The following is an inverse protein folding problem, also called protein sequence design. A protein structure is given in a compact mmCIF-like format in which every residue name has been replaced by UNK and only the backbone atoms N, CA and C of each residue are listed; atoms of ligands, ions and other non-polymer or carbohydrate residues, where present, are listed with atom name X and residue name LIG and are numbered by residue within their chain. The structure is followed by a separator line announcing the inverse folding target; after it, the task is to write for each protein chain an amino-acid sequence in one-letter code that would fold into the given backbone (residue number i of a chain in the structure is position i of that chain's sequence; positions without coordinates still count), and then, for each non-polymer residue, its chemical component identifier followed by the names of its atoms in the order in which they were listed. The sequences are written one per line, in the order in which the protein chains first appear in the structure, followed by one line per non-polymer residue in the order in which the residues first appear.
data_IF_104544998584
#
_entry.id   IF_104544998584
#
_cell.length_a   1.000
_cell.length_b   1.000
_cell.length_c   1.000
_cell.angle_alpha   90.00
_cell.angle_beta   90.00
_cell.angle_gamma   90.00
#
_symmetry.space_group_name_H-M   'P 1'
#
loop_
_entity.id
_entity.type
_entity.pdbx_description
1 polymer ?
#
# COMPACT_ATOMS: atom_id res chain seq x y z
N UNK A 1 2.04 15.22 -4.41
CA UNK A 1 1.39 13.93 -2.74
C UNK A 1 0.26 12.73 -3.64
N UNK A 2 0.19 11.55 -3.29
CA UNK A 2 -0.55 10.81 -3.65
C UNK A 2 -2.00 11.17 -2.92
N UNK A 3 -3.40 11.29 -3.70
CA UNK A 3 -4.08 11.33 -2.99
C UNK A 3 -4.98 9.96 -3.45
N UNK A 4 -5.52 8.86 -2.16
CA UNK A 4 -6.72 8.17 -2.52
C UNK A 4 -8.01 8.43 -1.45
N UNK A 5 -8.80 9.10 -2.91
CA UNK A 5 -10.02 8.78 -2.69
C UNK A 5 -10.91 7.72 -2.56
N UNK A 6 -11.47 7.78 -1.65
CA UNK A 6 -12.74 6.21 -0.82
C UNK A 6 -14.04 7.04 -1.77
N UNK A 7 -14.58 5.64 -2.14
CA UNK A 7 -15.87 5.42 -2.75
C UNK A 7 -16.92 6.27 -1.87
N UNK A 8 -16.56 6.68 -0.39
CA UNK A 8 -17.44 7.25 0.64
C UNK A 8 -17.07 8.05 1.07
N UNK A 9 -16.37 8.86 0.08
CA UNK A 9 -15.58 10.45 -0.24
C UNK A 9 -14.24 10.78 0.65
N UNK A 10 -14.01 9.71 1.84
CA UNK A 10 -12.63 9.49 2.75
C UNK A 10 -11.85 9.92 1.85
N UNK A 11 -10.49 10.83 2.37
CA UNK A 11 -9.51 10.69 1.46
C UNK A 11 -8.38 10.94 2.05
N UNK A 12 -6.93 10.38 1.90
CA UNK A 12 -6.13 10.02 2.63
C UNK A 12 -5.09 10.18 1.55
N UNK A 13 -3.90 11.11 1.99
CA UNK A 13 -3.17 11.68 1.73
C UNK A 13 -1.46 11.18 2.12
N UNK A 14 -0.87 11.07 1.07
CA UNK A 14 0.86 10.13 0.83
C UNK A 14 1.49 11.14 0.27
N UNK A 15 2.66 11.17 1.15
CA UNK A 15 4.07 11.67 1.11
C UNK A 15 4.63 10.45 0.46
N UNK A 16 5.42 10.46 -0.59
CA UNK A 16 6.06 9.80 -1.30
C UNK A 16 7.53 10.00 -1.14
N UNK A 17 8.59 8.93 -0.52
CA UNK A 17 9.87 8.89 -0.14
C UNK A 17 11.04 8.75 -1.17
N UNK A 18 11.29 9.33 -2.75
CA UNK A 18 11.92 8.63 -3.37
C UNK A 18 13.63 8.41 -3.34
N UNK A 19 13.77 8.91 -1.98
CA UNK A 19 15.40 8.81 -1.51
C UNK A 19 15.73 8.08 -0.90
N UNK A 20 14.24 7.08 -0.53
CA UNK A 20 14.42 6.20 0.26
C UNK A 20 14.19 4.37 -0.63
N UNK A 21 13.08 4.70 -1.58
CA UNK A 21 13.04 3.64 -2.28
C UNK A 21 12.51 4.16 -3.94
N UNK A 22 13.80 4.28 -4.11
CA UNK A 22 13.36 5.01 -5.90
C UNK A 22 13.02 4.26 -6.85
N UNK A 23 13.55 3.08 -7.05
CA UNK A 23 12.69 2.47 -7.88
C UNK A 23 10.87 2.09 -7.47
N UNK A 24 10.64 2.18 -6.33
CA UNK A 24 9.40 1.61 -5.64
C UNK A 24 8.71 2.82 -5.83
N UNK A 25 8.99 3.68 -5.17
CA UNK A 25 8.40 5.09 -5.53
C UNK A 25 7.90 5.40 -7.01
N UNK A 26 8.95 5.32 -7.98
CA UNK A 26 9.12 5.62 -9.52
C UNK A 26 7.56 4.18 -10.18
N UNK A 27 7.32 3.32 -9.45
CA UNK A 27 6.71 2.19 -10.04
C UNK A 27 5.08 2.71 -9.86
N UNK A 28 5.23 3.36 -8.33
CA UNK A 28 3.98 3.63 -7.66
C UNK A 28 3.23 4.84 -8.35
N UNK A 29 3.70 5.87 -8.80
CA UNK A 29 3.69 6.95 -9.22
C UNK A 29 3.49 7.08 -10.61
N UNK A 30 4.16 5.78 -11.57
CA UNK A 30 3.27 5.94 -12.54
C UNK A 30 2.33 5.01 -13.03
N UNK A 31 2.21 3.91 -12.01
CA UNK A 31 0.88 3.06 -12.18
C UNK A 31 -0.47 3.94 -11.45
N UNK A 32 -0.55 4.93 -10.59
CA UNK A 32 -1.21 5.86 -10.51
C UNK A 32 -1.25 6.76 -11.06
N UNK A 33 -0.53 7.92 -12.26
CA UNK A 33 -0.57 8.27 -13.50
C UNK A 33 -1.54 7.55 -14.51
N UNK A 34 -0.85 5.99 -14.61
CA UNK A 34 -1.60 5.67 -15.26
C UNK A 34 -3.58 5.04 -15.26
N UNK A 35 -3.56 5.44 -13.80
CA UNK A 35 -5.26 5.36 -13.43
C UNK A 35 -5.37 3.85 -12.78
N UNK A 36 -3.95 2.94 -12.82
CA UNK A 36 -4.19 1.56 -12.49
C UNK A 36 -4.57 1.43 -10.89
N UNK A 37 -5.17 2.28 -10.21
CA UNK A 37 -5.46 1.88 -8.76
C UNK A 37 -7.04 2.25 -8.78
N UNK A 38 -7.23 3.10 -9.79
CA UNK A 38 -9.18 3.73 -9.70
C UNK A 38 -10.00 2.24 -9.85
N UNK A 39 -10.82 1.92 -8.95
CA UNK A 39 -11.71 1.26 -8.74
C UNK A 39 -11.24 -0.15 -8.17
N UNK A 40 -10.05 -0.32 -7.82
CA UNK A 40 -9.18 -1.32 -6.44
C UNK A 40 -9.95 -1.29 -5.46
N UNK A 41 -9.92 -2.30 -4.37
CA UNK A 41 -10.42 -2.55 -3.46
C UNK A 41 -8.78 -2.39 -2.78
N UNK A 42 -9.10 -2.34 -0.97
CA UNK A 42 -8.60 -2.75 0.09
C UNK A 42 -9.16 -4.17 0.46
N UNK A 43 -8.26 -5.77 -0.30
CA UNK A 43 -8.76 -6.68 -0.36
C UNK A 43 -8.46 -7.53 1.26
N UNK A 44 -7.89 -7.39 1.73
CA UNK A 44 -6.88 -7.36 3.41
C UNK A 44 -6.84 -6.58 4.12
N UNK A 45 -7.65 -6.75 4.97
CA UNK A 45 -7.73 -6.28 6.37
C UNK A 45 -7.46 -6.58 7.60
N UNK A 46 -6.22 -6.61 8.11
CA UNK A 46 -6.11 -6.75 9.57
C UNK A 46 -6.18 -5.63 10.71
N UNK A 47 -6.89 -5.28 11.70
CA UNK A 47 -6.86 -4.24 12.83
C UNK A 47 -5.65 -4.77 13.68
N UNK A 48 -5.29 -3.34 13.61
CA UNK A 48 -3.94 -3.51 14.75
C UNK A 48 -2.75 -4.09 14.15
N UNK A 49 -2.69 -4.35 12.51
CA UNK A 49 -1.72 -4.28 11.84
C UNK A 49 -1.58 -3.65 10.59
N UNK A 50 -2.49 -3.68 9.31
CA UNK A 50 -1.94 -2.97 8.23
C UNK A 50 -3.22 -3.43 7.23
N UNK A 51 -3.91 -2.03 6.00
CA UNK A 51 -4.74 -2.86 5.58
C UNK A 51 -3.73 -2.31 3.86
N UNK A 52 -4.05 -3.65 3.14
CA UNK A 52 -3.63 -3.93 1.74
C UNK A 52 -4.59 -4.13 0.84
N UNK A 53 -3.75 -3.53 -0.34
CA UNK A 53 -4.58 -3.50 -1.74
C UNK A 53 -3.91 -3.69 -2.93
N UNK A 54 -4.65 -3.10 -4.12
CA UNK A 54 -3.75 -2.27 -5.20
C UNK A 54 -4.25 -3.56 -6.19
N UNK A 55 -4.50 -4.83 -6.17
CA UNK A 55 -4.64 -5.95 -6.79
C UNK A 55 -6.20 -6.08 -7.40
N UNK A 56 -5.06 -5.91 -9.22
CA UNK A 56 -6.93 -6.24 -9.97
C UNK A 56 -7.84 -7.00 -9.86
N UNK A 57 -7.21 -8.15 -9.04
CA UNK A 57 -8.41 -9.19 -8.76
C UNK A 57 -8.95 -9.93 -7.59
N UNK A 58 -8.50 -8.59 -6.96
CA UNK A 58 -8.79 -8.26 -5.29
C UNK A 58 -8.80 -9.51 -4.44
N UNK A 59 -7.85 -10.06 -4.68
CA UNK A 59 -7.63 -11.47 -3.79
C UNK A 59 -6.53 -12.19 -3.23
N UNK A 60 -5.36 -11.12 -3.77
CA UNK A 60 -3.62 -11.27 -3.36
C UNK A 60 -3.24 -11.76 -4.62
N UNK A 61 -3.63 -12.16 -5.25
CA UNK A 61 -2.87 -13.23 -6.51
C UNK A 61 -2.68 -12.52 -7.47
N UNK A 62 -3.30 -10.84 -7.86
CA UNK A 62 -2.57 -10.74 -8.93
C UNK A 62 -2.18 -9.26 -8.98
N UNK A 63 -1.50 -8.52 -9.69
CA UNK A 63 -0.80 -7.10 -9.65
C UNK A 63 -0.71 -6.84 -11.00
N UNK A 64 0.79 -5.36 -11.38
CA UNK A 64 0.68 -5.22 -12.12
C UNK A 64 1.64 -5.77 -13.42
N UNK A 65 1.85 -5.13 -14.93
CA UNK A 65 2.71 -6.25 -16.07
C UNK A 65 3.87 -6.17 -15.04
N UNK A 66 4.40 -5.35 -14.14
CA UNK A 66 6.39 -5.63 -14.18
C UNK A 66 6.56 -5.75 -12.68
N UNK A 67 7.49 -6.85 -12.61
CA UNK A 67 8.02 -6.77 -11.46
C UNK A 67 8.92 -5.95 -11.03
N UNK A 68 9.01 -5.33 -10.05
CA UNK A 68 10.12 -4.54 -9.18
C UNK A 68 11.37 -5.11 -8.40
N UNK A 69 12.52 -4.70 -8.61
CA UNK A 69 13.30 -4.80 -7.54
C UNK A 69 12.85 -4.79 -6.11
N UNK A 70 13.09 -5.30 -4.88
CA UNK A 70 13.11 -5.04 -3.76
C UNK A 70 13.83 -4.02 -2.91
N UNK A 71 13.55 -3.01 -2.71
CA UNK A 71 14.43 -2.22 -2.22
C UNK A 71 14.19 -2.01 -0.78
N UNK A 72 14.60 -3.15 0.03
CA UNK A 72 15.34 -3.47 1.52
C UNK A 72 15.88 -4.10 2.18
N UNK A 73 16.24 -3.67 3.49
CA UNK A 73 17.49 -4.38 4.26
C UNK A 73 18.12 -6.23 3.77
N UNK A 74 17.06 -6.84 3.78
CA UNK A 74 17.39 -8.18 3.32
C UNK A 74 17.20 -8.70 1.97
N UNK A 75 17.03 -7.56 0.77
CA UNK A 75 17.45 -7.88 -0.39
C UNK A 75 19.00 -7.14 -0.94
N UNK A 76 19.87 -6.54 0.01
CA UNK A 76 20.67 -5.75 0.20
C UNK A 76 20.57 -4.63 -0.13
N UNK A 77 19.65 -3.53 0.07
CA UNK A 77 19.39 -2.35 -0.58
C UNK A 77 19.48 -1.58 1.28
N UNK A 78 20.34 0.10 0.98
CA UNK A 78 19.45 0.39 2.44
C UNK A 78 18.41 0.96 2.72
N UNK A 79 16.80 0.70 3.21
CA UNK A 79 15.89 1.42 3.23
C UNK A 79 15.88 2.07 4.43
N UNK A 80 15.93 2.86 4.96
CA UNK A 80 15.67 3.65 6.47
C UNK A 80 14.08 3.35 6.68
N UNK A 81 13.55 3.51 6.66
CA UNK A 81 11.94 3.39 6.93
C UNK A 81 11.82 2.39 7.60
N UNK A 82 11.16 2.66 8.77
CA UNK A 82 10.78 1.58 10.07
C UNK A 82 9.20 1.60 9.67
N UNK A 83 8.00 0.27 10.19
CA UNK A 83 6.88 -0.06 9.59
C UNK A 83 6.18 1.17 10.70
N UNK A 84 6.35 1.78 10.82
CA UNK A 84 5.15 2.53 11.79
C UNK A 84 4.19 2.91 11.53
N UNK A 85 2.78 3.21 12.29
CA UNK A 85 1.70 3.48 11.99
C UNK A 85 1.69 4.48 10.62
N UNK A 86 0.74 4.67 9.62
CA UNK A 86 1.26 5.59 8.29
C UNK A 86 1.95 5.55 7.32
N UNK A 87 2.82 4.55 7.25
CA UNK A 87 3.62 3.67 6.61
C UNK A 87 3.20 3.44 5.67
N UNK A 88 3.20 3.32 4.06
CA UNK A 88 3.25 2.84 2.78
C UNK A 88 4.03 2.04 2.03
N UNK A 89 4.13 0.42 1.84
CA UNK A 89 5.00 -0.07 1.74
C UNK A 89 4.50 -1.52 0.32
N UNK A 90 5.14 -1.95 0.14
CA UNK A 90 4.81 -2.62 -0.61
C UNK A 90 4.99 -4.73 0.00
N UNK A 91 3.72 -4.67 -0.63
CA UNK A 91 3.22 -6.26 -0.65
C UNK A 91 3.96 -7.37 -1.91
N UNK A 92 4.82 -8.33 -1.29
CA UNK A 92 5.24 -9.37 -2.22
C UNK A 92 5.11 -10.67 -2.30
N UNK A 93 5.41 -11.45 -3.10
CA UNK A 93 5.71 -13.20 -2.75
C UNK A 93 6.83 -13.46 -1.88
N UNK A 94 7.03 -14.88 -1.83
CA UNK A 94 8.02 -14.62 -1.25
C UNK A 94 9.71 -14.63 -1.73
N UNK A 95 9.52 -14.52 -3.02
CA UNK A 95 11.00 -13.88 -4.22
C UNK A 95 10.78 -12.50 -3.86
N UNK A 96 12.01 -11.67 -3.31
CA UNK A 96 12.62 -9.97 -2.93
C UNK A 96 11.84 -9.66 -4.25
N UNK A 97 12.12 -9.87 -5.33
CA UNK A 97 12.23 -8.90 -6.66
C UNK A 97 10.25 -9.48 -7.23
N UNK A 98 9.54 -9.74 -6.32
CA UNK A 98 7.80 -9.92 -6.71
C UNK A 98 7.18 -8.80 -6.30
N UNK A 99 7.33 -7.45 -6.18
CA UNK A 99 6.54 -6.57 -5.85
C UNK A 99 6.04 -6.14 -6.92
N UNK A 100 4.90 -5.76 -7.72
CA UNK A 100 4.01 -5.03 -8.33
C UNK A 100 3.48 -3.72 -8.48
N UNK A 101 2.32 -4.31 -8.09
CA UNK A 101 1.42 -3.26 -7.71
C UNK A 101 0.41 -3.11 -6.32
N UNK A 102 0.21 -4.11 -5.45
CA UNK A 102 -0.07 -4.48 -3.96
C UNK A 102 0.79 -3.43 -3.44
N UNK A 103 0.30 -2.94 -2.25
CA UNK A 103 0.55 -2.10 -1.56
C UNK A 103 -0.27 -2.25 0.04
N UNK A 104 0.48 -1.96 0.90
CA UNK A 104 0.20 -1.84 2.55
C UNK A 104 -0.08 -0.64 3.38
N UNK A 105 -0.90 -0.22 3.45
CA UNK A 105 -0.59 1.27 4.76
C UNK A 105 -0.86 0.77 6.14
N UNK A 106 0.22 0.81 6.96
CA UNK A 106 0.58 0.30 8.66
C UNK A 106 -0.67 1.20 9.38
N UNK A 107 -1.96 0.47 9.96
CA UNK A 107 -2.84 0.63 10.58
C UNK A 107 -1.77 0.91 12.39
N UNK A 108 -1.09 -0.06 12.49
CA UNK A 108 -0.17 0.17 14.05
C UNK A 108 1.32 -0.12 13.37
N UNK A 109 2.00 0.15 14.79
CA UNK A 109 3.87 -0.67 14.24
C UNK A 109 4.24 -2.04 13.82
N UNK A 110 4.44 -2.49 13.52
CA UNK A 110 5.17 -3.64 12.97
C UNK A 110 6.74 -3.78 12.46
N UNK A 111 7.31 -3.58 13.62
CA UNK A 111 8.93 -3.48 13.32
C UNK A 111 9.32 -4.84 12.69
N UNK A 112 8.79 -6.20 12.71
CA UNK A 112 9.25 -7.80 12.52
C UNK A 112 9.45 -7.53 10.60
N UNK A 113 8.40 -6.39 10.06
CA UNK A 113 8.65 -5.93 8.60
C UNK A 113 9.72 -4.97 7.94
N UNK A 114 10.24 -4.34 8.93
CA UNK A 114 11.58 -3.62 8.76
C UNK A 114 12.90 -4.73 8.09
N UNK A 115 13.24 -4.31 7.16
CA UNK A 115 14.46 -4.69 6.17
C UNK A 115 13.75 -5.42 5.61
N UNK A 116 12.39 -6.47 5.25
CA UNK A 116 11.89 -7.45 4.73
C UNK A 116 10.60 -6.86 3.52
N UNK A 117 10.28 -5.70 3.72
CA UNK A 117 9.67 -4.96 2.83
C UNK A 117 10.05 -3.82 2.49
N UNK A 118 9.41 -3.19 0.96
CA UNK A 118 9.77 -2.14 0.64
C UNK A 118 9.22 -0.80 1.04
N UNK A 119 9.20 0.06 2.04
CA UNK A 119 8.28 0.56 2.59
C UNK A 119 9.09 2.02 2.19
N UNK A 120 8.33 2.76 1.26
CA UNK A 120 8.23 3.94 0.49
C UNK A 120 7.32 5.49 0.40
N UNK A 121 7.12 5.73 1.95
CA UNK A 121 6.22 6.46 2.17
C UNK A 121 4.93 6.51 3.27
N UNK A 122 4.90 7.71 3.86
CA UNK A 122 3.87 8.07 5.16
C UNK A 122 2.41 8.72 4.67
N UNK A 123 1.69 8.76 5.32
CA UNK A 123 -0.12 9.18 5.34
C UNK A 123 0.65 10.27 6.16
N UNK A 124 0.50 11.72 5.56
CA UNK A 124 0.50 13.03 6.24
C UNK A 124 -0.94 13.53 6.46
N UNK A 125 -2.33 12.85 5.56
CA UNK A 125 -3.53 13.21 6.16
C UNK A 125 -4.92 12.32 5.73
N UNK A 126 -5.40 12.04 6.46
CA UNK A 126 -6.70 11.13 6.53
C UNK A 126 -6.38 9.77 7.37
N UNK A 127 -5.53 9.41 8.07
CA UNK A 127 -5.27 8.61 9.40
C UNK A 127 -6.59 8.23 9.63
N UNK A 128 -7.09 9.00 10.07
CA UNK A 128 -9.05 8.73 10.45
C UNK A 128 -9.64 7.41 9.16
N UNK A 129 -9.39 8.08 8.41
CA UNK A 129 -9.74 6.85 6.85
C UNK A 129 -9.17 5.90 7.56
N UNK A 130 -7.91 5.82 7.25
CA UNK A 130 -7.31 4.36 7.64
C UNK A 130 -8.03 3.70 9.03
N UNK A 131 -8.26 3.90 9.54
CA UNK A 131 -8.32 3.42 11.12
C UNK A 131 -10.43 3.38 10.90
N UNK A 132 -10.91 3.80 9.81
CA UNK A 132 -12.43 3.50 9.36
C UNK A 132 -12.35 2.53 8.69
N UNK A 133 -11.49 2.01 7.47
CA UNK A 133 -11.00 1.16 7.30
C UNK A 133 -10.65 -0.57 8.19
N UNK A 134 -9.62 -0.06 8.45
CA UNK A 134 -9.53 -0.96 9.76
C UNK A 134 -10.62 -1.46 10.33
N UNK A 135 -11.60 -0.76 10.57
CA UNK A 135 -12.51 -1.68 11.61
C UNK A 135 -13.70 -2.16 10.52
N UNK A 136 -13.70 -2.20 9.56
CA UNK A 136 -14.83 -2.78 9.01
C UNK A 136 -15.31 -4.31 9.16
N UNK A 137 -16.03 -5.41 8.84
CA UNK A 137 -16.28 -6.32 9.04
C UNK A 137 -15.52 -7.48 8.12
N UNK A 138 -14.43 -8.03 8.65
CA UNK A 138 -14.27 -8.80 7.67
C UNK A 138 -14.20 -10.40 7.60
N UNK A 139 -14.07 -11.27 6.36
CA UNK A 139 -14.58 -12.76 6.54
C UNK A 139 -13.23 -13.35 6.31
N UNK A 140 -13.29 -14.62 5.52
CA UNK A 140 -12.18 -15.50 5.29
C UNK A 140 -11.09 -14.72 4.40
N UNK A 141 -10.45 -15.28 5.05
CA UNK A 141 -8.88 -14.47 4.55
C UNK A 141 -8.61 -13.08 4.86
N UNK A 142 -9.56 -12.51 5.77
CA UNK A 142 -9.08 -10.99 6.32
C UNK A 142 -9.72 -10.27 5.07
N UNK A 143 -10.46 -10.72 4.23
CA UNK A 143 -11.37 -9.83 3.83
C UNK A 143 -12.53 -8.83 3.51
N UNK A 144 -12.64 -7.69 3.53
CA UNK A 144 -13.76 -6.88 3.87
C UNK A 144 -15.07 -7.80 3.18
N UNK A 145 -16.34 -7.89 4.51
CA UNK A 145 -17.70 -8.57 3.45
C UNK A 145 -18.18 -7.56 2.69
N UNK A 146 -17.92 -5.88 3.12
CA UNK A 146 -18.52 -5.33 1.58
C UNK A 146 -17.31 -5.02 1.28
N UNK A 147 -17.11 -4.97 -0.15
CA UNK A 147 -15.82 -4.25 -0.92
C UNK A 147 -15.33 -2.75 0.01
N UNK A 148 -14.17 -2.10 -0.44
CA UNK A 148 -13.57 -0.98 0.22
C UNK A 148 -12.77 -0.85 -0.80
N UNK A 149 -13.62 0.60 -1.74
CA UNK A 149 -13.28 0.49 -3.16
C UNK A 149 -12.20 1.98 -2.56
N UNK A 150 -11.53 1.93 -3.52
CA UNK A 150 -10.22 2.63 -3.98
C UNK A 150 -11.15 3.75 -5.43
N UNK A 151 -12.17 5.03 -5.52
CA UNK A 151 -12.82 5.04 -6.38
C UNK A 151 -12.10 6.18 -7.56
N UNK A 152 -10.52 6.85 -7.11
CA UNK A 152 -9.93 7.15 -7.51
C UNK A 152 -8.16 7.44 -6.85
N UNK A 153 -7.46 7.30 -7.26
CA UNK A 153 -6.04 7.53 -6.82
C UNK A 153 -5.11 8.52 -7.50
N UNK A 154 -4.75 9.53 -7.32
CA UNK A 154 -3.96 10.73 -8.58
C UNK A 154 -3.14 11.04 -7.75
N UNK A 155 -2.08 12.02 -8.23
CA UNK A 155 -1.06 12.91 -8.25
C UNK A 155 -1.25 14.79 -7.69
N UNK A 156 -1.87 14.86 -6.86
CA UNK A 156 -2.10 15.83 -5.85
C UNK A 156 -0.71 17.34 -6.36
N UNK A 157 -0.88 17.96 -6.99
CA UNK A 157 0.37 19.40 -7.04
C UNK A 157 0.33 20.41 -6.55
#
# INVERSE_FOLDING_TARGET
MIVIEMDNGRIIKIEIDHDAAPITAENFENLVKEGFYDGLTFHRIIPGFMIQGGDPKGNGTGGSSKNIKGEFAANGYNNPIRHTRGVISMARAMDPDSASSQFFIMHADAPHLDGQHAAFGHVVEGMDAVDEIAAVRTGFNDKPVTPVVMKRVYIEE
#
